data_IF_461161411115
#
_entry.id   IF_461161411115
#
_cell.length_a   1.000
_cell.length_b   1.000
_cell.length_c   1.000
_cell.angle_alpha   90.00
_cell.angle_beta   90.00
_cell.angle_gamma   90.00
#
_symmetry.space_group_name_H-M   'P 1'
#
loop_
_entity.id
_entity.type
_entity.pdbx_description
1 polymer ?
#
# COMPACT_ATOMS: atom_id res chain seq x y z
N UNK A 1 22.01 19.09 -8.03
CA UNK A 1 22.27 17.09 -8.39
C UNK A 1 22.37 16.96 -6.76
N UNK A 2 21.98 15.88 -6.13
CA UNK A 2 22.22 15.39 -5.12
C UNK A 2 22.93 14.09 -5.43
N UNK A 3 24.37 13.46 -4.50
CA UNK A 3 25.32 12.67 -5.17
C UNK A 3 24.72 11.41 -4.11
N UNK A 4 24.25 10.42 -4.45
CA UNK A 4 23.95 8.73 -3.58
C UNK A 4 25.04 8.09 -4.54
N UNK A 5 25.93 7.23 -2.99
CA UNK A 5 26.90 6.22 -3.21
C UNK A 5 26.24 4.69 -3.90
N UNK A 6 26.55 4.18 -4.38
CA UNK A 6 25.95 2.67 -4.63
C UNK A 6 26.68 1.48 -4.93
N UNK A 7 26.83 0.44 -4.45
CA UNK A 7 27.54 -0.93 -4.42
C UNK A 7 27.78 -0.93 -6.13
N UNK A 8 28.42 -1.57 -6.36
CA UNK A 8 28.97 -2.17 -7.63
C UNK A 8 28.24 -3.27 -8.54
N UNK A 9 27.71 -4.23 -8.29
CA UNK A 9 26.56 -4.94 -8.41
C UNK A 9 25.57 -4.02 -8.50
N UNK A 10 24.83 -3.52 -7.62
CA UNK A 10 23.67 -2.30 -8.02
C UNK A 10 24.16 -1.22 -9.27
N UNK A 11 25.45 -0.63 -9.35
CA UNK A 11 25.61 0.40 -10.36
C UNK A 11 25.87 -0.54 -11.77
N UNK A 12 25.74 -1.73 -11.69
CA UNK A 12 26.14 -2.73 -13.04
C UNK A 12 24.46 -2.85 -13.22
N UNK A 13 23.80 -3.37 -12.35
CA UNK A 13 22.01 -3.94 -12.23
C UNK A 13 21.60 -2.62 -12.99
N UNK A 14 21.40 -1.40 -12.79
CA UNK A 14 21.53 -0.18 -12.87
C UNK A 14 21.63 -0.09 -14.66
N UNK A 15 23.03 0.40 -15.02
CA UNK A 15 23.07 0.05 -16.03
C UNK A 15 22.78 -0.17 -17.24
N UNK A 16 22.63 -1.44 -16.48
CA UNK A 16 22.02 -2.19 -17.61
C UNK A 16 20.77 -2.15 -18.15
N UNK A 17 19.87 -1.49 -17.20
CA UNK A 17 18.70 -1.23 -17.59
C UNK A 17 18.46 0.40 -18.51
N UNK A 18 19.69 0.62 -19.16
CA UNK A 18 19.15 1.55 -20.35
C UNK A 18 18.63 1.48 -21.42
N UNK A 19 17.54 2.50 -21.66
CA UNK A 19 16.53 2.06 -23.18
C UNK A 19 17.22 2.92 -24.07
N UNK A 20 17.63 4.05 -23.57
CA UNK A 20 17.89 5.30 -24.36
C UNK A 20 19.50 5.60 -24.35
N UNK A 21 20.26 6.15 -25.48
CA UNK A 21 21.22 6.62 -25.46
C UNK A 21 21.42 7.98 -25.14
N UNK A 22 21.90 8.19 -24.09
CA UNK A 22 22.29 9.43 -23.21
C UNK A 22 20.85 9.59 -21.85
N UNK A 23 20.57 8.55 -21.74
CA UNK A 23 19.09 8.35 -20.55
C UNK A 23 20.26 8.67 -19.19
N UNK A 24 19.81 8.99 -18.35
CA UNK A 24 20.11 9.62 -16.71
C UNK A 24 19.75 8.29 -16.13
N UNK A 25 20.81 8.48 -15.36
CA UNK A 25 20.44 7.49 -13.78
C UNK A 25 19.57 7.70 -13.04
N UNK A 26 18.88 9.01 -12.73
CA UNK A 26 18.02 9.25 -12.62
C UNK A 26 16.50 8.71 -13.31
N UNK A 27 16.96 9.00 -14.26
CA UNK A 27 15.61 8.31 -15.56
C UNK A 27 15.48 6.83 -15.07
N UNK A 28 16.87 6.36 -15.39
CA UNK A 28 16.22 4.65 -15.31
C UNK A 28 15.84 4.45 -13.68
N UNK A 29 16.36 4.90 -12.90
CA UNK A 29 15.73 4.93 -11.39
C UNK A 29 14.43 5.12 -11.37
N UNK A 30 13.82 6.20 -11.97
CA UNK A 30 12.33 6.25 -12.15
C UNK A 30 11.56 5.49 -12.46
N UNK A 31 11.87 5.07 -13.37
CA UNK A 31 11.26 3.77 -14.33
C UNK A 31 11.43 2.79 -13.48
N UNK A 32 12.75 2.32 -13.12
CA UNK A 32 12.62 0.77 -12.15
C UNK A 32 11.79 0.83 -11.33
N UNK A 33 11.59 2.25 -10.54
CA UNK A 33 11.23 2.40 -9.43
C UNK A 33 9.52 2.68 -9.30
N UNK A 34 9.23 2.99 -10.63
CA UNK A 34 7.68 3.47 -11.11
C UNK A 34 7.23 4.65 -10.39
N UNK A 35 7.96 5.75 -9.96
CA UNK A 35 7.95 6.81 -9.60
C UNK A 35 7.22 8.28 -10.02
N UNK A 36 7.12 7.70 -11.79
CA UNK A 36 6.75 8.61 -12.37
C UNK A 36 5.67 8.28 -12.80
N UNK A 37 4.31 7.58 -11.76
CA UNK A 37 3.34 7.09 -12.58
C UNK A 37 2.27 7.80 -13.03
N UNK A 38 2.27 8.01 -14.35
CA UNK A 38 1.42 8.73 -15.79
C UNK A 38 2.00 10.16 -15.42
N UNK A 39 3.06 10.52 -16.46
CA UNK A 39 3.42 11.33 -17.60
C UNK A 39 4.78 11.46 -18.85
N UNK A 40 4.16 10.82 -19.62
CA UNK A 40 5.02 10.49 -20.81
C UNK A 40 3.70 11.40 -22.17
N UNK A 41 3.68 12.87 -22.17
CA UNK A 41 3.50 13.41 -23.05
C UNK A 41 3.82 14.92 -23.94
N UNK A 42 4.71 14.93 -24.38
CA UNK A 42 5.37 16.14 -25.33
C UNK A 42 6.53 15.52 -25.76
N UNK A 43 6.43 15.81 -27.81
CA UNK A 43 5.76 16.70 -28.30
C UNK A 43 5.71 16.30 -29.52
N UNK A 44 4.39 17.11 -30.21
CA UNK A 44 3.77 17.95 -31.27
C UNK A 44 3.64 16.65 -32.89
N UNK A 45 2.90 17.44 -33.43
CA UNK A 45 1.40 17.80 -33.97
C UNK A 45 0.49 17.68 -35.23
N UNK A 46 -0.81 17.31 -34.48
CA UNK A 46 -1.87 17.49 -35.89
C UNK A 46 -1.96 16.89 -36.55
N UNK A 47 -3.33 16.35 -37.05
CA UNK A 47 -4.09 16.35 -38.01
C UNK A 47 -5.42 14.93 -38.35
N UNK A 48 -6.37 15.24 -37.96
CA UNK A 48 -8.16 14.38 -37.70
C UNK A 48 -7.89 14.04 -39.75
N UNK A 49 -9.16 13.02 -39.92
CA UNK A 49 -9.94 12.59 -38.39
C UNK A 49 -10.32 11.18 -39.40
N UNK A 50 -11.33 10.85 -38.56
CA UNK A 50 -12.62 9.77 -38.82
C UNK A 50 -12.52 8.16 -38.23
N UNK A 51 -13.26 8.00 -37.85
CA UNK A 51 -14.13 7.06 -37.91
C UNK A 51 -14.58 5.72 -36.50
N UNK A 52 -15.88 6.45 -35.79
CA UNK A 52 -16.64 4.93 -35.48
C UNK A 52 -16.27 3.72 -34.72
N UNK A 53 -17.01 3.82 -33.25
CA UNK A 53 -17.12 2.75 -32.66
C UNK A 53 -16.64 1.58 -31.99
N UNK A 54 -16.70 0.93 -30.54
CA UNK A 54 -16.93 -0.07 -30.42
C UNK A 54 -15.42 -0.52 -29.46
N UNK A 55 -15.76 -0.75 -28.36
CA UNK A 55 -15.34 -1.22 -27.48
C UNK A 55 -13.87 -2.04 -27.36
N UNK A 56 -12.94 -1.70 -26.30
CA UNK A 56 -12.54 -2.75 -25.75
C UNK A 56 -10.75 -3.16 -25.56
N UNK A 57 -10.45 -2.89 -24.12
CA UNK A 57 -9.09 -3.64 -24.05
C UNK A 57 -7.72 -2.97 -24.09
N UNK A 58 -6.50 -2.63 -23.57
CA UNK A 58 -6.59 -3.72 -22.48
C UNK A 58 -4.76 -2.73 -21.16
N UNK A 59 -5.51 -2.20 -20.46
CA UNK A 59 -4.33 -2.01 -19.37
C UNK A 59 -4.37 -3.18 -18.53
N UNK A 60 -3.97 -4.74 -18.83
CA UNK A 60 -3.69 -5.72 -17.91
C UNK A 60 -3.31 -4.50 -16.52
N UNK A 61 -4.31 -3.78 -15.83
CA UNK A 61 -3.87 -3.64 -14.21
C UNK A 61 -4.55 -5.15 -13.57
N UNK A 62 -3.82 -6.15 -13.13
CA UNK A 62 -3.68 -7.29 -12.49
C UNK A 62 -4.80 -6.29 -11.14
N UNK A 63 -5.99 -6.33 -11.37
CA UNK A 63 -6.73 -6.04 -10.27
C UNK A 63 -6.54 -7.39 -9.32
N UNK A 64 -5.26 -6.93 -8.40
CA UNK A 64 -5.45 -7.80 -7.27
C UNK A 64 -7.01 -8.08 -6.43
N UNK A 65 -7.55 -9.48 -6.54
CA UNK A 65 -8.55 -9.97 -6.13
C UNK A 65 -8.69 -9.81 -4.90
N UNK A 66 -8.93 -8.84 -4.03
CA UNK A 66 -8.50 -8.45 -2.39
C UNK A 66 -8.66 -9.36 -1.76
N UNK A 67 -10.45 -10.62 -2.04
CA UNK A 67 -11.31 -11.21 -1.53
C UNK A 67 -10.31 -12.37 -1.36
N UNK A 68 -9.75 -12.95 -2.75
CA UNK A 68 -8.80 -13.86 -2.51
C UNK A 68 -7.73 -14.13 -2.17
N UNK A 69 -6.90 -12.82 -2.24
CA UNK A 69 -5.54 -11.76 -1.13
C UNK A 69 -6.09 -12.19 -0.05
N UNK A 70 -7.02 -11.54 0.57
CA UNK A 70 -7.03 -11.97 2.22
C UNK A 70 -7.37 -13.43 2.58
N UNK A 71 -7.92 -14.17 1.87
CA UNK A 71 -8.95 -15.76 1.88
C UNK A 71 -6.63 -16.20 1.78
N UNK A 72 -6.46 -16.11 0.96
CA UNK A 72 -4.50 -16.76 1.17
C UNK A 72 -3.97 -16.14 2.05
N UNK A 73 -3.85 -15.06 2.66
CA UNK A 73 -3.31 -14.38 3.81
C UNK A 73 -4.02 -15.32 4.70
N UNK A 74 -4.77 -15.75 5.25
CA UNK A 74 -5.66 -16.46 6.58
C UNK A 74 -5.44 -17.93 6.67
N UNK A 75 -4.66 -18.35 5.41
CA UNK A 75 -4.03 -19.64 5.53
C UNK A 75 -2.42 -20.28 5.02
N UNK A 76 -1.91 -18.92 4.85
CA UNK A 76 -0.09 -18.89 5.05
C UNK A 76 0.37 -19.36 6.30
N UNK A 77 0.98 -20.03 5.92
CA UNK A 77 2.38 -20.51 6.80
C UNK A 77 2.76 -19.01 7.97
N UNK A 78 3.07 -17.85 7.13
CA UNK A 78 3.50 -16.79 8.26
C UNK A 78 2.28 -16.30 8.81
N UNK A 79 0.80 -16.50 8.20
CA UNK A 79 0.26 -16.29 9.44
C UNK A 79 0.06 -16.47 10.56
N UNK A 80 -0.39 -18.30 9.69
CA UNK A 80 -0.19 -19.23 10.96
C UNK A 80 0.56 -19.33 12.14
N UNK A 81 1.73 -18.89 11.68
CA UNK A 81 3.41 -18.78 12.88
C UNK A 81 3.32 -17.79 13.72
N UNK A 82 2.11 -16.50 13.71
CA UNK A 82 1.91 -15.69 14.42
C UNK A 82 1.07 -15.95 15.62
N UNK A 83 1.75 -15.94 17.00
CA UNK A 83 1.51 -16.27 18.20
C UNK A 83 0.54 -14.96 18.72
N UNK A 84 1.38 -13.31 18.36
CA UNK A 84 0.39 -12.56 19.27
C UNK A 84 -0.46 -11.89 18.17
N UNK A 85 -1.18 -11.66 19.15
CA UNK A 85 -2.56 -10.79 18.39
C UNK A 85 -2.45 -9.31 17.43
N UNK A 86 -1.14 -8.75 17.93
CA UNK A 86 -0.45 -7.60 17.60
C UNK A 86 0.49 -7.66 16.14
N UNK A 87 0.92 -9.07 16.13
CA UNK A 87 1.58 -9.71 14.72
C UNK A 87 0.86 -9.71 13.40
N UNK A 88 -0.34 -10.51 13.88
CA UNK A 88 -1.92 -10.34 13.05
C UNK A 88 -2.52 -9.65 12.67
N UNK A 89 -2.81 -8.57 13.48
CA UNK A 89 -3.00 -7.03 13.19
C UNK A 89 -1.89 -6.48 12.81
N UNK A 90 -0.88 -6.30 12.58
CA UNK A 90 -0.08 -5.65 11.41
C UNK A 90 0.13 -6.42 10.38
N UNK A 91 0.36 -7.63 10.02
CA UNK A 91 -0.11 -7.92 8.84
C UNK A 91 -1.17 -8.42 7.87
N UNK A 92 -2.28 -7.93 8.74
CA UNK A 92 -3.16 -7.80 8.09
C UNK A 92 -3.20 -6.46 7.27
N UNK A 93 -3.19 -5.40 8.42
CA UNK A 93 -3.03 -3.95 7.30
C UNK A 93 -2.06 -3.91 6.81
N UNK A 94 -0.74 -4.25 6.61
CA UNK A 94 -0.35 -4.65 5.62
C UNK A 94 -0.65 -5.16 4.16
N UNK A 95 -0.98 -6.36 4.36
CA UNK A 95 -1.53 -6.66 3.38
C UNK A 95 -2.92 -6.22 2.64
N UNK A 96 -3.54 -5.55 3.32
CA UNK A 96 -4.67 -3.80 2.83
C UNK A 96 -4.38 -3.37 2.49
N UNK A 97 -2.99 -2.72 2.75
CA UNK A 97 -2.48 -1.41 1.74
C UNK A 97 -1.74 -1.81 0.74
N UNK A 98 -1.39 -3.62 0.57
CA UNK A 98 -0.77 -3.66 -0.59
C UNK A 98 -1.87 -4.49 -1.75
N UNK A 99 -2.93 -4.66 -1.49
CA UNK A 99 -4.27 -4.98 -2.02
C UNK A 99 -4.52 -3.89 -2.76
N UNK A 100 -4.92 -2.39 -1.79
CA UNK A 100 -5.07 -1.35 -2.46
C UNK A 100 -4.64 0.25 -1.73
N UNK A 101 -3.17 0.76 -2.04
CA UNK A 101 -2.61 1.48 -0.89
C UNK A 101 -3.63 3.03 -0.87
N UNK A 102 -4.59 3.10 -2.09
CA UNK A 102 -5.19 4.42 -2.22
C UNK A 102 -6.50 4.34 -1.47
N UNK A 103 -7.22 3.17 -1.71
CA UNK A 103 -8.17 2.61 -0.59
C UNK A 103 -8.12 2.91 0.74
N UNK A 104 -6.50 2.10 1.34
CA UNK A 104 -6.56 1.81 2.42
C UNK A 104 -6.06 3.36 2.97
N UNK A 105 -5.31 4.19 2.34
CA UNK A 105 -5.30 5.58 2.68
C UNK A 105 -6.59 6.40 2.70
N UNK A 106 -7.77 6.35 2.10
CA UNK A 106 -8.74 7.13 2.72
C UNK A 106 -9.34 6.18 3.72
N UNK A 107 -9.55 4.93 3.96
CA UNK A 107 -10.32 4.56 4.71
C UNK A 107 -9.34 4.24 6.22
N UNK A 108 -7.85 4.89 6.14
CA UNK A 108 -6.94 4.83 7.99
C UNK A 108 -7.25 6.73 8.16
N UNK A 109 -8.09 7.43 7.43
CA UNK A 109 -8.18 8.69 8.17
C UNK A 109 -9.41 8.95 8.90
N UNK A 110 -9.50 7.46 9.91
CA UNK A 110 -10.51 7.56 10.63
C UNK A 110 -9.92 7.54 11.71
N UNK A 111 -10.58 8.27 12.96
CA UNK A 111 -10.30 8.56 14.38
C UNK A 111 -11.29 8.17 15.36
N UNK A 112 -11.01 7.63 16.55
CA UNK A 112 -11.44 7.42 17.39
C UNK A 112 -12.24 8.74 17.93
N UNK A 113 -12.95 8.64 18.94
CA UNK A 113 -12.92 9.59 20.21
C UNK A 113 -12.49 11.05 20.24
N UNK A 114 -11.48 10.34 20.88
CA UNK A 114 -10.39 11.33 21.27
C UNK A 114 -8.81 10.76 20.81
N UNK A 115 -8.84 9.93 20.15
CA UNK A 115 -7.62 9.42 19.32
C UNK A 115 -7.26 9.12 18.19
N UNK A 116 -6.39 10.03 17.24
CA UNK A 116 -6.20 9.04 16.13
C UNK A 116 -5.54 7.76 15.52
N UNK A 117 -6.07 7.23 15.27
CA UNK A 117 -5.91 5.82 15.03
C UNK A 117 -4.18 5.26 13.93
N UNK A 118 -4.49 6.05 13.22
CA UNK A 118 -3.34 5.73 11.99
C UNK A 118 -3.01 7.08 11.69
N UNK A 119 -1.67 7.44 10.90
CA UNK A 119 -0.88 8.59 11.06
C UNK A 119 0.13 8.00 9.73
N UNK A 120 0.37 9.32 9.42
CA UNK A 120 1.90 9.38 8.28
C UNK A 120 2.85 9.13 9.11
N UNK A 121 3.06 9.52 10.28
CA UNK A 121 4.07 9.86 11.07
C UNK A 121 3.70 9.34 12.66
N UNK A 122 4.47 8.77 13.39
CA UNK A 122 4.97 8.84 15.18
C UNK A 122 4.32 10.06 15.85
N UNK A 123 4.72 11.17 15.44
CA UNK A 123 3.92 12.31 16.40
C UNK A 123 2.92 12.93 16.48
N UNK A 124 2.01 12.60 15.63
CA UNK A 124 0.54 12.83 15.32
C UNK A 124 -0.04 11.58 16.74
N UNK A 125 0.43 10.63 16.45
CA UNK A 125 0.01 9.07 16.97
C UNK A 125 0.13 10.11 18.88
N UNK A 126 1.46 10.41 18.85
CA UNK A 126 1.76 10.60 20.70
C UNK A 126 0.42 12.13 20.61
N UNK A 127 0.74 12.84 20.03
CA UNK A 127 0.19 14.41 20.58
C UNK A 127 -1.64 14.00 20.04
N UNK A 128 -2.00 13.02 20.07
CA UNK A 128 -3.15 12.53 19.94
C UNK A 128 -3.58 11.53 21.44
N UNK A 129 -2.10 11.13 21.89
CA UNK A 129 -2.47 10.15 23.30
C UNK A 129 -0.79 9.94 23.93
N UNK A 130 -0.54 10.29 25.10
CA UNK A 130 0.71 9.86 25.33
C UNK A 130 1.08 8.57 25.63
N UNK A 131 0.01 7.40 25.69
CA UNK A 131 0.19 6.13 26.14
C UNK A 131 -0.07 5.24 24.63
N UNK A 132 -0.46 5.72 24.16
CA UNK A 132 -0.96 4.93 21.93
C UNK A 132 0.10 3.91 21.77
N UNK A 133 1.47 4.18 22.37
CA UNK A 133 2.52 3.17 22.18
C UNK A 133 2.34 3.35 20.26
N UNK A 134 2.54 3.48 19.54
CA UNK A 134 2.78 4.11 18.13
C UNK A 134 3.79 2.41 17.53
N UNK A 135 3.87 1.92 16.31
CA UNK A 135 4.32 1.38 15.41
C UNK A 135 3.98 1.58 14.10
N UNK A 136 4.92 1.69 13.53
CA UNK A 136 5.23 1.96 11.86
C UNK A 136 4.63 0.21 11.30
N UNK A 137 3.94 0.56 10.38
CA UNK A 137 2.82 -0.96 9.78
C UNK A 137 4.24 -1.05 8.80
N UNK A 138 4.57 -2.30 8.77
CA UNK A 138 6.07 -2.79 7.68
C UNK A 138 5.36 -3.10 5.77
N UNK A 139 5.81 -2.48 5.57
CA UNK A 139 6.02 -1.81 3.69
C UNK A 139 4.98 -1.33 3.82
N UNK A 140 4.40 0.00 4.69
CA UNK A 140 3.97 0.70 4.26
C UNK A 140 4.27 2.40 4.91
N UNK A 141 3.87 3.36 4.30
CA UNK A 141 3.88 4.81 5.12
C UNK A 141 3.53 5.04 6.77
N UNK A 142 2.73 4.17 7.13
CA UNK A 142 1.88 4.45 7.94
C UNK A 142 1.93 3.67 9.08
N UNK A 143 1.79 4.53 10.38
CA UNK A 143 1.93 4.08 11.48
C UNK A 143 0.97 3.52 12.26
N UNK A 144 0.93 3.32 13.59
CA UNK A 144 -0.73 2.80 14.09
C UNK A 144 -0.70 3.17 15.72
N UNK A 145 -1.39 3.33 16.70
CA UNK A 145 -1.58 2.90 18.02
C UNK A 145 -1.85 1.34 17.96
N UNK A 146 -0.80 0.95 19.32
CA UNK A 146 -0.96 -0.46 19.44
C UNK A 146 -1.16 -0.83 20.85
N UNK A 147 -1.56 0.38 21.51
CA UNK A 147 -1.43 0.29 23.16
C UNK A 147 -3.16 0.15 23.30
N UNK A 148 -4.27 -1.08 22.70
CA UNK A 148 -5.04 -1.10 22.90
C UNK A 148 -5.78 -2.81 22.80
N UNK A 149 -6.52 -2.86 23.11
CA UNK A 149 -6.94 -4.80 23.44
C UNK A 149 -7.55 -5.07 22.18
N UNK A 150 -7.44 -6.37 22.28
CA UNK A 150 -7.61 -7.32 20.99
C UNK A 150 -8.98 -7.15 20.25
N UNK A 151 -10.18 -6.50 20.74
CA UNK A 151 -11.70 -6.18 20.40
C UNK A 151 -11.56 -5.03 19.72
N UNK A 152 -10.65 -4.36 20.11
CA UNK A 152 -10.46 -2.35 19.46
C UNK A 152 -9.45 -3.22 17.97
N UNK A 153 -8.75 -3.92 18.27
CA UNK A 153 -7.61 -4.15 16.89
C UNK A 153 -8.40 -5.03 15.77
N UNK A 154 -9.75 -5.26 16.29
CA UNK A 154 -10.15 -5.90 15.25
C UNK A 154 -11.74 -5.13 14.58
N UNK A 155 -12.29 -4.10 15.58
CA UNK A 155 -12.95 -2.78 15.16
C UNK A 155 -11.84 -2.20 14.74
N UNK A 156 -10.70 -1.80 14.64
CA UNK A 156 -10.04 -0.91 13.87
C UNK A 156 -9.80 -2.11 11.87
N UNK A 157 -9.68 -3.01 12.15
CA UNK A 157 -9.52 -3.42 11.10
C UNK A 157 -10.86 -3.72 10.49
N UNK A 158 -11.80 -3.93 10.80
CA UNK A 158 -13.49 -3.68 10.41
C UNK A 158 -13.63 -2.47 9.32
N UNK A 159 -13.17 -1.50 10.18
CA UNK A 159 -13.50 -0.12 9.54
C UNK A 159 -12.83 -0.10 8.27
N UNK A 160 -11.64 -0.12 8.61
CA UNK A 160 -10.54 -0.05 7.38
C UNK A 160 -11.25 -1.08 6.25
N UNK A 161 -11.37 -2.32 6.38
CA UNK A 161 -12.25 -3.04 5.36
C UNK A 161 -13.55 -2.39 4.77
N UNK A 162 -14.23 -2.65 5.93
CA UNK A 162 -15.83 -1.87 5.38
C UNK A 162 -15.43 -0.24 4.11
N UNK A 163 -14.98 0.35 4.56
CA UNK A 163 -14.08 1.92 3.44
C UNK A 163 -13.75 1.25 2.31
N UNK A 164 -12.59 0.09 2.23
CA UNK A 164 -12.50 -0.36 1.50
C UNK A 164 -13.30 -1.49 0.42
N UNK A 165 -14.57 -1.15 0.96
CA UNK A 165 -15.54 -2.17 0.26
C UNK A 165 -15.54 -3.35 -0.10
N UNK A 166 -14.59 -4.45 1.01
CA UNK A 166 -14.92 -6.00 1.33
C UNK A 166 -15.67 -6.12 1.85
N UNK A 167 -16.32 -7.27 1.30
CA UNK A 167 -17.58 -8.11 1.73
C UNK A 167 -17.49 -8.47 3.49
N UNK A 168 -19.00 -8.54 3.80
CA UNK A 168 -18.64 -8.92 5.21
C UNK A 168 -18.24 -10.09 5.85
N UNK A 169 -18.58 -10.84 4.89
CA UNK A 169 -18.17 -12.58 4.80
C UNK A 169 -16.57 -12.76 5.39
N UNK A 170 -15.97 -12.38 4.27
CA UNK A 170 -14.13 -11.66 4.89
C UNK A 170 -14.29 -10.88 5.86
N UNK A 171 -14.70 -9.93 5.76
CA UNK A 171 -14.30 -8.97 7.11
C UNK A 171 -14.63 -9.92 8.50
N UNK A 172 -15.62 -10.40 8.84
CA UNK A 172 -15.90 -11.48 10.26
C UNK A 172 -14.30 -12.52 10.73
N UNK A 173 -14.26 -13.05 8.94
CA UNK A 173 -13.03 -14.40 9.54
C UNK A 173 -11.78 -13.38 9.51
N UNK A 174 -11.45 -12.40 9.07
CA UNK A 174 -10.06 -11.68 9.77
C UNK A 174 -9.70 -11.40 10.81
N UNK A 175 -11.56 -10.73 11.06
CA UNK A 175 -11.26 -9.92 12.45
C UNK A 175 -11.11 -11.05 13.48
N UNK A 176 -12.02 -12.34 13.30
CA UNK A 176 -12.13 -13.45 14.36
C UNK A 176 -10.29 -13.98 14.45
N UNK A 177 -10.01 -13.73 13.32
CA UNK A 177 -8.23 -14.19 13.68
C UNK A 177 -7.24 -13.58 14.23
N UNK A 178 -7.74 -12.20 14.43
CA UNK A 178 -6.27 -11.43 15.14
C UNK A 178 -6.99 -11.59 16.94
#
# INVERSE_FOLDING_TARGET
MKTIEVDEDLYRYIASQTLHIGESASDILRRLLNVDGSELVTATPVVEPKGIVVSKDAALDTKIDGVKEMRSLLISDEFAGLKNAIDRFMLVLSTLHRIDSASFSEATMVKGRKRVYFADNEQTLLASGQTTKPKAIPNTPFWVITNNNTSRKQQMVEQVMVRMGFPSDIIEKVTHSI
#
